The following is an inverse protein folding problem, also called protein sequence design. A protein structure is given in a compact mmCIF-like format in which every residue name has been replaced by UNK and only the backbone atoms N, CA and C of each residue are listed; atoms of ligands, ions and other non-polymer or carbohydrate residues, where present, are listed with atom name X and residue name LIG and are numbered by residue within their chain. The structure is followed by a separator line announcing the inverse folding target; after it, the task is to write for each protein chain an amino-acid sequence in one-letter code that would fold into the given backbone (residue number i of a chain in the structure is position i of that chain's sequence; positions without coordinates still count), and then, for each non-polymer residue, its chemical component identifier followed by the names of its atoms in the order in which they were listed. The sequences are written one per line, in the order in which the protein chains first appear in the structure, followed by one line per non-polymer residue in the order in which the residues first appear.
data_IF_249955152244
#
_entry.id   IF_249955152244
#
_cell.length_a   1.000
_cell.length_b   1.000
_cell.length_c   1.000
_cell.angle_alpha   90.00
_cell.angle_beta   90.00
_cell.angle_gamma   90.00
#
_symmetry.space_group_name_H-M   'P 1'
#
loop_
_entity.id
_entity.type
_entity.pdbx_description
1 polymer ?
#
# COMPACT_ATOMS: atom_id res chain seq x y z
N UNK A 1 -7.26 19.83 -0.75
CA UNK A 1 -5.97 19.27 -1.77
C UNK A 1 -4.78 19.51 -1.73
N UNK A 2 -3.97 20.91 -1.64
CA UNK A 2 -2.72 21.00 -1.67
C UNK A 2 -2.87 20.52 0.43
N UNK A 3 -3.29 20.37 1.26
CA UNK A 3 -2.73 20.04 2.21
C UNK A 3 -3.06 18.54 2.52
N UNK A 4 -4.03 18.36 1.85
CA UNK A 4 -4.84 16.79 1.96
C UNK A 4 -3.16 15.80 1.24
N UNK A 5 -2.70 16.72 0.05
CA UNK A 5 -1.72 15.57 -0.69
C UNK A 5 -0.53 15.57 -0.20
N UNK A 6 -0.13 17.01 1.24
CA UNK A 6 1.02 17.09 1.96
C UNK A 6 0.28 15.76 2.94
N UNK A 7 -0.60 16.04 3.68
CA UNK A 7 -0.47 14.73 5.07
C UNK A 7 -0.06 13.25 4.41
N UNK A 8 -0.67 13.06 3.11
CA UNK A 8 -0.39 11.77 2.39
C UNK A 8 1.36 11.34 2.54
N UNK A 9 1.93 12.53 1.48
CA UNK A 9 3.22 12.34 1.21
C UNK A 9 4.31 11.86 2.21
N UNK A 10 3.89 13.01 3.95
CA UNK A 10 4.30 12.86 5.48
C UNK A 10 3.70 11.51 5.67
N UNK A 11 2.67 11.13 5.55
CA UNK A 11 2.45 9.62 5.94
C UNK A 11 2.99 8.17 5.41
N UNK A 12 3.45 8.18 3.57
CA UNK A 12 3.86 7.44 3.21
C UNK A 12 5.52 7.31 3.45
N UNK A 13 5.95 8.71 3.63
CA UNK A 13 7.15 8.69 4.35
C UNK A 13 7.71 8.18 5.53
N UNK A 14 6.57 8.09 6.04
CA UNK A 14 6.56 7.08 7.51
C UNK A 14 5.89 5.71 7.35
N UNK A 15 5.83 5.27 5.96
CA UNK A 15 5.14 4.05 5.93
C UNK A 15 3.73 3.56 6.12
N UNK A 16 3.04 4.74 5.80
CA UNK A 16 1.41 4.75 6.12
C UNK A 16 1.14 4.89 4.49
N UNK A 17 -0.14 4.20 4.49
CA UNK A 17 -0.29 3.69 2.47
C UNK A 17 -2.14 3.66 2.66
N UNK A 18 -2.42 5.17 2.35
CA UNK A 18 -3.80 5.31 2.14
C UNK A 18 -4.40 5.37 0.62
N UNK A 19 -5.38 4.86 0.64
CA UNK A 19 -5.75 4.44 -0.30
C UNK A 19 -6.90 6.26 -0.34
N UNK A 20 -7.61 6.59 -2.03
CA UNK A 20 -8.10 7.78 -1.75
C UNK A 20 -9.22 7.76 -0.63
N UNK A 21 -10.17 6.61 -0.69
CA UNK A 21 -10.84 6.84 0.54
C UNK A 21 -10.96 6.82 1.53
N UNK A 22 -9.53 6.19 2.40
CA UNK A 22 -8.78 6.41 3.33
C UNK A 22 -8.43 7.66 4.28
N UNK A 23 -7.57 8.51 2.85
CA UNK A 23 -7.14 10.15 2.54
C UNK A 23 -8.27 10.33 3.21
N UNK A 24 -9.71 11.05 2.75
CA UNK A 24 -10.43 11.37 2.78
C UNK A 24 -11.24 11.04 4.47
N UNK A 25 -11.36 10.09 4.90
CA UNK A 25 -12.08 9.74 6.05
C UNK A 25 -11.21 9.98 7.21
N UNK A 26 -9.78 9.99 6.99
CA UNK A 26 -8.58 10.23 8.06
C UNK A 26 -8.43 11.33 8.01
N UNK A 27 -8.34 12.38 6.85
CA UNK A 27 -8.66 13.85 6.75
C UNK A 27 -9.93 13.98 7.78
N UNK A 28 -11.17 13.99 7.99
CA UNK A 28 -12.34 14.10 8.85
C UNK A 28 -11.85 13.52 10.02
N UNK A 29 -11.28 12.35 10.50
CA UNK A 29 -10.82 12.12 11.66
C UNK A 29 -9.87 12.83 12.71
N UNK A 30 -8.89 13.95 11.54
CA UNK A 30 -7.80 14.41 12.97
C UNK A 30 -8.95 16.29 12.57
N UNK A 31 -9.49 15.87 11.58
CA UNK A 31 -10.51 17.50 12.07
C UNK A 31 -11.43 17.20 13.52
N UNK A 32 -11.58 15.96 13.51
CA UNK A 32 -12.83 16.17 14.81
C UNK A 32 -12.17 15.35 15.90
N UNK A 33 -10.79 15.09 15.93
CA UNK A 33 -9.89 15.31 16.86
C UNK A 33 -9.19 16.74 16.95
N UNK A 34 -9.71 17.42 16.43
CA UNK A 34 -8.38 18.53 16.33
C UNK A 34 -6.57 18.41 16.26
N UNK A 35 -6.33 17.23 15.19
CA UNK A 35 -5.23 16.66 14.74
C UNK A 35 -4.53 17.40 14.16
N UNK A 36 -3.32 18.58 14.30
CA UNK A 36 -2.80 19.14 13.28
C UNK A 36 -1.40 18.22 12.45
N UNK A 37 -1.03 17.21 13.72
CA UNK A 37 0.33 16.47 13.13
C UNK A 37 -0.08 14.89 13.33
N UNK A 38 -0.47 14.33 12.64
CA UNK A 38 -1.12 12.50 12.82
C UNK A 38 0.54 11.77 13.15
N UNK A 39 0.63 11.21 14.40
CA UNK A 39 1.70 10.06 14.59
C UNK A 39 1.31 8.91 14.70
N UNK A 40 1.66 7.33 14.78
CA UNK A 40 1.52 6.33 14.20
C UNK A 40 0.25 5.64 15.17
N UNK A 41 0.02 6.27 16.52
CA UNK A 41 -1.27 5.84 17.21
C UNK A 41 -2.59 6.88 16.75
N UNK A 42 -2.97 7.58 16.03
CA UNK A 42 -3.66 8.01 15.25
C UNK A 42 -4.01 6.87 13.77
N UNK A 43 -3.27 6.69 13.75
CA UNK A 43 -3.41 5.46 12.09
C UNK A 43 -3.75 4.69 12.85
N UNK A 44 -3.52 3.75 13.68
CA UNK A 44 -3.33 2.72 14.24
C UNK A 44 -5.06 2.60 14.58
N UNK A 45 -5.37 3.69 15.62
CA UNK A 45 -6.83 4.13 16.00
C UNK A 45 -7.78 3.88 14.69
N UNK A 46 -7.91 4.36 13.47
CA UNK A 46 -7.93 4.29 12.75
C UNK A 46 -8.25 3.91 11.96
N UNK A 47 -7.49 2.84 11.44
CA UNK A 47 -7.91 1.62 11.20
C UNK A 47 -8.16 0.51 11.84
N UNK A 48 -7.93 0.47 13.19
CA UNK A 48 -8.76 -0.82 14.07
C UNK A 48 -10.32 -0.29 14.03
N UNK A 49 -10.40 0.65 14.06
CA UNK A 49 -12.52 1.07 14.05
C UNK A 49 -13.11 0.12 12.77
N UNK A 50 -12.59 0.12 12.16
CA UNK A 50 -13.29 -0.54 10.40
C UNK A 50 -12.76 -1.83 10.31
N UNK A 51 -11.53 -2.06 11.36
CA UNK A 51 -11.24 -3.98 11.04
C UNK A 51 -11.88 -5.11 10.62
N UNK A 52 -12.93 -5.00 11.19
CA UNK A 52 -13.87 -6.75 10.84
C UNK A 52 -14.57 -6.06 9.26
N UNK A 53 -14.75 -5.26 9.05
CA UNK A 53 -15.50 -4.74 7.95
C UNK A 53 -14.26 -5.03 6.89
N UNK A 54 -13.65 -4.43 6.88
CA UNK A 54 -12.21 -4.20 6.46
C UNK A 54 -11.60 -5.37 5.88
N UNK A 55 -11.51 -6.39 6.27
CA UNK A 55 -11.09 -7.71 6.21
C UNK A 55 -12.05 -8.66 5.51
N UNK A 56 -13.43 -8.26 5.64
CA UNK A 56 -14.79 -9.05 5.21
C UNK A 56 -14.72 -8.70 3.95
N UNK A 57 -14.34 -7.12 3.42
CA UNK A 57 -14.01 -6.54 1.78
C UNK A 57 -13.25 -7.66 1.52
N UNK A 58 -11.67 -7.32 2.21
CA UNK A 58 -10.58 -8.26 1.33
C UNK A 58 -11.08 -9.75 1.09
N UNK A 59 -11.35 -10.42 2.05
CA UNK A 59 -11.83 -11.66 1.67
C UNK A 59 -12.82 -11.80 0.88
N UNK A 60 -13.80 -10.85 0.65
CA UNK A 60 -14.97 -11.52 -0.51
C UNK A 60 -14.18 -10.81 -2.09
N UNK A 61 -13.38 -10.08 -1.99
CA UNK A 61 -12.42 -9.75 -3.27
C UNK A 61 -11.46 -10.57 -3.96
N UNK A 62 -10.80 -11.19 -2.77
CA UNK A 62 -9.91 -12.34 -3.32
C UNK A 62 -10.37 -13.62 -2.49
N UNK A 63 -11.20 -14.38 -3.38
CA UNK A 63 -12.10 -15.55 -2.81
C UNK A 63 -11.25 -16.77 -2.85
N UNK A 64 -9.98 -16.78 -3.99
CA UNK A 64 -8.66 -17.80 -3.97
C UNK A 64 -7.78 -17.96 -3.15
N UNK A 65 -7.89 -16.19 -2.80
CA UNK A 65 -6.56 -16.21 -1.59
C UNK A 65 -7.11 -16.37 0.10
N UNK A 66 -8.45 -16.48 -0.01
CA UNK A 66 -9.26 -16.02 1.17
C UNK A 66 -8.59 -17.00 2.51
N UNK A 67 -7.60 -18.00 2.11
CA UNK A 67 -7.56 -19.10 2.93
C UNK A 67 -6.19 -18.43 3.74
N UNK A 68 -5.20 -18.02 2.87
CA UNK A 68 -3.82 -17.38 3.32
C UNK A 68 -4.20 -15.74 3.98
N UNK A 69 -5.17 -15.34 3.25
CA UNK A 69 -5.67 -13.74 4.28
C UNK A 69 -5.97 -14.19 5.48
N UNK A 70 -7.08 -15.29 5.91
CA UNK A 70 -7.44 -15.28 7.24
C UNK A 70 -6.02 -15.98 7.65
N UNK A 71 -5.40 -16.41 7.28
CA UNK A 71 -4.26 -16.87 8.47
C UNK A 71 -3.36 -15.76 8.47
N UNK A 72 -2.83 -14.50 7.73
CA UNK A 72 -2.76 -13.34 7.96
C UNK A 72 -3.41 -12.28 8.97
N UNK A 73 -4.90 -12.50 9.02
CA UNK A 73 -5.52 -11.93 9.65
C UNK A 73 -5.47 -12.71 11.29
N UNK A 74 -5.57 -14.25 11.32
CA UNK A 74 -5.62 -14.13 12.42
C UNK A 74 -4.32 -14.15 13.01
N UNK A 75 -2.89 -14.44 12.71
CA UNK A 75 -1.79 -13.82 12.53
C UNK A 75 -1.75 -12.55 13.32
N UNK A 76 -2.23 -11.15 12.84
CA UNK A 76 -2.32 -10.27 13.20
C UNK A 76 -3.13 -10.21 14.52
N UNK A 77 -4.39 -10.79 14.82
CA UNK A 77 -5.43 -10.71 15.61
C UNK A 77 -4.46 -11.58 17.16
N UNK A 78 -3.59 -12.52 17.01
CA UNK A 78 -3.37 -13.23 18.21
C UNK A 78 -1.70 -12.34 18.61
N UNK A 79 -1.67 -11.56 18.02
CA UNK A 79 -0.53 -10.74 17.96
C UNK A 79 1.16 -11.33 17.20
N UNK A 80 0.59 -12.42 16.70
CA UNK A 80 1.64 -12.74 16.17
C UNK A 80 2.53 -11.94 14.48
N UNK A 81 2.92 -10.82 14.95
CA UNK A 81 3.13 -9.71 14.00
C UNK A 81 4.12 -10.29 12.89
N UNK A 82 5.18 -10.46 13.47
CA UNK A 82 6.40 -11.26 12.40
C UNK A 82 5.41 -11.68 11.95
N UNK A 83 5.03 -12.60 11.96
CA UNK A 83 4.21 -13.98 10.93
C UNK A 83 2.96 -13.29 10.11
N UNK A 84 2.61 -12.49 10.61
CA UNK A 84 1.39 -11.44 9.96
C UNK A 84 2.11 -10.27 8.64
N UNK A 85 2.99 -10.12 9.17
CA UNK A 85 4.11 -9.34 8.24
C UNK A 85 4.61 -10.31 7.05
N UNK A 86 5.02 -11.57 7.54
CA UNK A 86 5.39 -12.42 5.95
C UNK A 86 4.43 -12.20 5.14
N UNK A 87 3.10 -12.55 5.62
CA UNK A 87 1.81 -13.20 5.20
C UNK A 87 1.05 -12.11 3.95
N UNK A 88 1.53 -10.29 4.87
CA UNK A 88 1.13 -9.55 4.04
C UNK A 88 1.57 -9.31 3.14
N UNK A 89 2.84 -9.39 2.69
CA UNK A 89 4.41 -9.31 1.78
C UNK A 89 4.20 -10.34 0.59
N UNK A 90 4.12 -11.46 1.23
CA UNK A 90 3.27 -12.53 0.52
C UNK A 90 2.37 -12.40 -0.55
N UNK A 91 0.66 -12.05 0.45
CA UNK A 91 -0.15 -11.38 -0.26
C UNK A 91 -0.25 -10.27 -1.55
N UNK A 92 0.58 -9.33 -1.18
CA UNK A 92 1.06 -8.19 -1.88
C UNK A 92 0.98 -8.21 -2.89
N UNK A 93 2.38 -9.12 -3.06
CA UNK A 93 2.89 -9.53 -4.00
C UNK A 93 1.77 -10.70 -5.35
N UNK A 94 1.61 -11.40 -4.46
CA UNK A 94 0.61 -12.71 -4.98
C UNK A 94 -0.43 -12.24 -5.54
N UNK A 95 -1.30 -11.33 -5.05
CA UNK A 95 -2.58 -10.21 -5.63
C UNK A 95 -2.47 -9.29 -6.88
N UNK A 96 -1.22 -8.70 -6.74
CA UNK A 96 -0.68 -8.15 -7.95
C UNK A 96 -0.26 -9.08 -8.81
N UNK A 97 0.17 -10.10 -8.83
CA UNK A 97 0.35 -10.90 -9.80
C UNK A 97 -0.62 -11.30 -10.51
N UNK A 98 -1.72 -11.97 -9.77
CA UNK A 98 -2.64 -12.22 -10.27
C UNK A 98 -3.71 -11.57 -10.78
N UNK A 99 -3.38 -10.05 -10.69
CA UNK A 99 -4.29 -8.72 -11.21
C UNK A 99 -3.16 -8.52 -12.49
N UNK A 100 -2.08 -8.11 -12.49
CA UNK A 100 -1.17 -6.97 -12.84
C UNK A 100 -0.58 -8.09 -14.14
N UNK A 101 -0.19 -9.27 -13.90
CA UNK A 101 0.74 -10.44 -14.82
C UNK A 101 1.91 -9.96 -14.15
N UNK A 102 2.46 -9.28 -12.86
CA UNK A 102 3.84 -9.12 -12.40
C UNK A 102 3.93 -8.74 -10.70
N UNK A 103 4.86 -9.51 -10.55
CA UNK A 103 5.63 -9.35 -9.06
C UNK A 103 5.54 -7.57 -8.45
N UNK A 104 4.83 -7.64 -7.83
CA UNK A 104 4.66 -6.09 -7.17
C UNK A 104 5.98 -5.66 -6.65
N UNK A 105 6.79 -6.64 -6.34
CA UNK A 105 8.15 -6.34 -5.53
C UNK A 105 9.45 -6.93 -6.52
N UNK A 106 9.24 -7.45 -8.09
CA UNK A 106 10.08 -7.49 -8.46
C UNK A 106 10.89 -6.18 -8.96
N UNK A 107 12.29 -6.55 -8.60
CA UNK A 107 13.23 -5.59 -9.04
C UNK A 107 13.50 -5.42 -10.44
N UNK A 108 13.89 -4.49 -11.12
CA UNK A 108 14.28 -3.95 -12.57
C UNK A 108 15.08 -4.88 -13.03
N UNK A 109 15.21 -5.98 -14.09
CA UNK A 109 15.84 -5.12 -15.12
C UNK A 109 15.59 -3.89 -15.93
N UNK A 110 16.45 -3.51 -16.12
CA UNK A 110 15.41 -2.35 -17.34
C UNK A 110 14.31 -3.03 -18.00
N UNK A 111 13.93 -3.96 -18.71
CA UNK A 111 12.77 -4.42 -19.26
C UNK A 111 12.26 -4.66 -18.86
N UNK A 112 11.75 -5.02 -17.19
CA UNK A 112 11.12 -5.56 -16.32
C UNK A 112 10.25 -3.85 -15.97
N UNK A 113 11.26 -2.64 -15.72
CA UNK A 113 10.65 -1.46 -15.47
C UNK A 113 9.73 -0.80 -16.09
N UNK A 114 10.37 -0.92 -17.70
CA UNK A 114 9.51 -0.97 -19.08
C UNK A 114 7.86 -1.64 -19.23
N UNK A 115 8.21 -3.29 -18.98
CA UNK A 115 7.07 -4.21 -18.80
C UNK A 115 6.16 -3.64 -17.76
N UNK A 116 6.39 -3.34 -16.66
CA UNK A 116 5.70 -2.98 -15.81
C UNK A 116 5.25 -1.39 -15.44
N UNK A 117 5.94 -0.71 -16.26
CA UNK A 117 5.37 0.83 -16.31
C UNK A 117 4.96 0.76 -17.49
N UNK A 118 4.83 0.58 -18.72
CA UNK A 118 4.05 -0.21 -20.06
C UNK A 118 2.86 -0.51 -19.77
N UNK A 119 3.39 -1.84 -18.88
CA UNK A 119 1.41 -2.63 -18.45
C UNK A 119 1.25 -2.00 -17.70
N UNK A 120 1.41 -0.76 -16.04
CA UNK A 120 0.58 -0.15 -15.78
C UNK A 120 0.11 0.97 -16.46
N UNK A 121 1.19 1.63 -17.48
CA UNK A 121 0.38 2.84 -18.17
C UNK A 121 -0.19 2.51 -19.73
N UNK A 122 -0.35 1.09 -19.66
CA UNK A 122 -1.60 1.28 -20.79
C UNK A 122 -2.82 0.04 -20.30
N UNK A 123 -2.83 -0.53 -19.13
CA UNK A 123 -3.60 -0.91 -18.12
C UNK A 123 -4.44 0.27 -17.51
N UNK A 124 -4.04 0.97 -16.90
CA UNK A 124 -4.52 2.41 -16.77
C UNK A 124 -4.28 3.40 -17.55
N UNK A 125 -3.77 3.02 -18.72
CA UNK A 125 -3.62 4.11 -19.92
C UNK A 125 -3.33 5.66 -19.62
N UNK A 126 -1.74 5.92 -19.00
CA UNK A 126 -1.27 7.56 -18.51
C UNK A 126 -1.64 8.32 -19.75
N UNK A 127 -2.19 8.00 -21.05
CA UNK A 127 -2.96 8.97 -22.25
C UNK A 127 -4.47 8.44 -22.02
N UNK A 128 -4.74 7.99 -21.18
CA UNK A 128 -6.10 7.81 -20.77
C UNK A 128 -6.68 8.38 -19.79
N UNK A 129 -5.57 8.66 -18.71
CA UNK A 129 -6.04 9.23 -17.68
C UNK A 129 -5.78 11.08 -17.86
N UNK A 130 -5.58 11.01 -18.97
CA UNK A 130 -5.44 12.38 -20.14
C UNK A 130 -6.99 12.59 -20.99
N UNK A 131 -7.41 11.08 -21.84
CA UNK A 131 -8.67 11.08 -22.51
C UNK A 131 -9.89 10.19 -21.60
N UNK A 132 -10.12 9.57 -20.45
CA UNK A 132 -11.01 9.49 -19.26
C UNK A 132 -11.13 10.56 -18.48
N UNK A 133 -9.94 11.59 -18.69
CA UNK A 133 -10.59 12.85 -18.17
C UNK A 133 -11.07 13.73 -18.91
N UNK A 134 -11.27 14.06 -20.34
CA UNK A 134 -11.82 14.31 -21.18
C UNK A 134 -13.11 13.84 -21.51
N UNK A 135 -13.27 12.68 -21.18
CA UNK A 135 -14.51 11.59 -21.60
C UNK A 135 -15.36 10.99 -20.35
N UNK A 136 -14.70 11.12 -19.16
CA UNK A 136 -15.49 11.14 -17.85
C UNK A 136 -15.95 12.31 -17.41
N UNK A 137 -17.22 12.70 -17.83
CA UNK A 137 -17.99 14.27 -17.43
C UNK A 137 -18.35 13.68 -16.36
N UNK A 138 -18.00 12.83 -15.01
CA UNK A 138 -18.83 12.63 -13.99
C UNK A 138 -17.35 11.09 -13.58
N UNK A 139 -16.48 10.87 -12.09
CA UNK A 139 -16.87 12.19 -10.87
C UNK A 139 -15.29 11.65 -10.38
N UNK A 140 -14.11 13.28 -10.05
CA UNK A 140 -13.46 13.78 -8.91
C UNK A 140 -12.48 12.43 -8.66
N UNK A 141 -12.71 11.07 -8.47
CA UNK A 141 -11.63 10.40 -8.26
C UNK A 141 -10.37 9.66 -8.74
N UNK A 142 -10.45 9.59 -9.95
CA UNK A 142 -9.34 9.24 -11.20
C UNK A 142 -8.74 10.30 -11.10
N UNK A 143 -8.91 11.32 -11.09
CA UNK A 143 -8.57 12.84 -11.53
C UNK A 143 -7.37 13.25 -10.98
N UNK A 144 -7.84 13.32 -9.38
CA UNK A 144 -6.98 13.66 -8.00
C UNK A 144 -6.14 12.63 -7.50
N UNK A 145 -6.22 11.56 -7.68
CA UNK A 145 -5.79 10.38 -7.05
C UNK A 145 -5.05 9.32 -8.02
N UNK A 146 -5.10 9.19 -9.10
CA UNK A 146 -4.11 8.85 -10.05
C UNK A 146 -2.39 8.81 -9.99
N UNK A 147 -2.29 10.11 -9.97
CA UNK A 147 -1.14 10.64 -9.87
C UNK A 147 -0.47 9.73 -8.61
N UNK A 148 -0.98 10.03 -7.65
CA UNK A 148 -0.90 10.16 -6.37
C UNK A 148 -0.46 8.49 -6.18
N UNK A 149 -1.46 7.56 -6.80
CA UNK A 149 -0.78 6.17 -6.88
C UNK A 149 0.58 5.70 -7.22
N UNK A 150 0.37 6.35 -8.33
CA UNK A 150 1.93 6.22 -8.79
C UNK A 150 2.89 7.01 -8.47
N UNK A 151 2.81 7.64 -7.82
CA UNK A 151 3.96 8.46 -7.14
C UNK A 151 3.82 7.56 -5.20
N UNK A 152 3.24 6.78 -4.43
CA UNK A 152 3.07 5.64 -3.90
C UNK A 152 4.03 4.75 -4.07
N UNK A 153 3.72 4.46 -5.88
CA UNK A 153 4.61 3.35 -6.02
C UNK A 153 5.66 3.41 -6.70
N UNK A 154 6.08 4.51 -7.25
CA UNK A 154 7.55 4.96 -7.70
C UNK A 154 8.54 5.16 -6.27
N UNK A 155 7.74 5.76 -5.33
CA UNK A 155 8.54 5.69 -3.69
C UNK A 155 8.96 4.66 -3.32
N UNK A 156 8.15 3.48 -3.43
CA UNK A 156 7.57 2.33 -2.89
C UNK A 156 9.03 1.30 -3.49
N UNK A 157 9.42 1.59 -5.01
CA UNK A 157 10.32 1.09 -5.81
C UNK A 157 11.68 1.48 -5.22
N UNK A 158 11.76 3.07 -5.27
CA UNK A 158 12.97 3.86 -5.12
C UNK A 158 13.68 3.07 -3.77
N UNK A 159 12.96 3.22 -2.73
CA UNK A 159 13.04 2.35 -1.37
C UNK A 159 13.85 1.30 -1.30
N UNK A 160 13.32 0.36 -1.95
CA UNK A 160 13.68 -0.93 -2.27
C UNK A 160 15.00 -1.11 -2.87
N UNK A 161 14.90 -0.38 -3.81
CA UNK A 161 16.33 -0.42 -4.83
C UNK A 161 17.76 0.13 -4.08
N UNK A 162 17.32 1.16 -3.33
CA UNK A 162 18.40 1.98 -2.71
C UNK A 162 19.46 1.16 -1.82
N UNK A 163 18.23 0.35 -1.11
CA UNK A 163 18.30 -0.61 0.24
C UNK A 163 19.05 -1.85 0.13
N UNK A 164 19.20 -2.41 -1.55
CA UNK A 164 19.39 -3.66 -2.02
C UNK A 164 20.76 -4.01 -1.94
N UNK A 165 21.93 -3.55 -1.30
CA UNK A 165 23.42 -3.55 -1.68
C UNK A 165 24.01 -3.82 -0.77
N UNK A 166 24.05 -3.68 0.94
CA UNK A 166 24.75 -3.14 1.55
C UNK A 166 24.20 -3.86 2.79
N UNK A 167 24.21 -5.37 3.60
CA UNK A 167 23.51 -5.13 5.07
C UNK A 167 24.08 -4.39 5.98
N UNK A 168 25.17 -4.13 6.11
CA UNK A 168 25.81 -3.29 7.10
C UNK A 168 25.30 -1.71 7.15
N UNK A 169 24.64 -1.42 6.22
CA UNK A 169 24.44 0.13 6.23
C UNK A 169 22.56 0.40 6.63
N UNK A 170 21.86 -1.20 6.74
CA UNK A 170 20.47 -0.35 7.37
C UNK A 170 20.54 -0.37 9.27
N UNK A 171 20.05 1.06 9.08
CA UNK A 171 19.96 1.65 10.40
C UNK A 171 18.52 1.71 10.99
N UNK A 172 18.34 1.63 12.37
CA UNK A 172 17.03 1.37 12.73
C UNK A 172 16.73 2.71 12.92
N UNK A 173 17.05 3.65 12.30
CA UNK A 173 15.97 4.96 12.33
C UNK A 173 14.98 4.79 10.48
N UNK A 174 15.33 3.78 9.69
CA UNK A 174 15.00 3.27 8.78
C UNK A 174 13.66 2.74 8.60
N UNK A 175 13.14 2.43 9.68
CA UNK A 175 11.74 1.66 10.47
C UNK A 175 10.47 2.95 9.21
N UNK A 176 10.84 4.08 8.79
CA UNK A 176 10.22 5.14 7.83
C UNK A 176 9.82 4.72 6.80
N UNK A 177 10.17 3.26 5.84
CA UNK A 177 9.34 2.78 5.01
C UNK A 177 9.94 1.50 4.87
N UNK A 178 8.55 0.99 4.73
CA UNK A 178 8.70 -0.89 4.28
C UNK A 178 9.93 -1.26 4.32
N UNK A 179 10.77 -2.09 4.62
CA UNK A 179 11.45 -3.00 4.42
C UNK A 179 11.25 -4.12 4.29
N UNK A 180 11.12 -5.23 3.01
CA UNK A 180 10.12 -6.23 2.13
C UNK A 180 12.07 -6.59 2.81
N UNK A 181 13.53 -6.45 2.14
CA UNK A 181 14.76 -6.83 1.82
C UNK A 181 15.22 -7.58 3.73
N UNK A 182 15.12 -7.06 4.19
CA UNK A 182 15.47 -6.46 5.35
C UNK A 182 14.90 -7.94 6.56
N UNK A 183 13.75 -7.48 6.15
CA UNK A 183 12.09 -8.82 6.74
C UNK A 183 12.84 -9.87 6.39
N UNK A 184 12.34 -10.09 5.00
CA UNK A 184 12.51 -11.44 4.48
C UNK A 184 13.50 -12.53 4.69
N UNK A 185 14.66 -11.42 4.65
CA UNK A 185 16.03 -11.93 4.59
C UNK A 185 16.35 -12.38 6.42
N UNK A 186 15.91 -11.97 7.19
CA UNK A 186 16.13 -11.76 8.80
C UNK A 186 17.23 -10.63 9.08
N UNK A 187 17.18 -9.76 8.25
CA UNK A 187 18.61 -8.91 8.53
C UNK A 187 18.03 -7.84 9.83
N UNK A 188 16.60 -7.65 9.76
CA UNK A 188 16.12 -7.11 10.48
C UNK A 188 15.83 -7.82 12.20
N UNK A 189 15.77 -7.54 13.02
CA UNK A 189 15.43 -8.49 14.19
C UNK A 189 13.93 -7.68 14.88
N UNK A 190 13.95 -6.92 15.16
CA UNK A 190 12.92 -6.11 15.99
C UNK A 190 11.42 -5.65 15.31
N UNK A 191 11.46 -5.62 13.53
CA UNK A 191 10.75 -5.27 13.28
C UNK A 191 8.74 -5.99 13.44
N UNK A 192 8.86 -6.83 14.72
CA UNK A 192 7.54 -7.93 14.82
C UNK A 192 6.91 -6.75 15.42
N UNK A 193 6.35 -5.77 15.16
CA UNK A 193 5.45 -4.88 16.02
C UNK A 193 4.17 -4.41 16.05
N UNK A 194 3.19 -4.49 16.36
CA UNK A 194 1.73 -4.14 16.25
C UNK A 194 1.87 -3.00 14.60
N UNK A 195 2.28 -1.97 15.16
CA UNK A 195 2.60 -0.79 14.03
C UNK A 195 2.96 -1.29 12.64
N UNK A 196 4.01 -2.12 12.72
CA UNK A 196 4.90 -2.14 11.79
C UNK A 196 3.76 -3.12 10.88
N UNK A 197 3.41 -4.36 11.53
CA UNK A 197 2.20 -5.00 10.66
C UNK A 197 0.86 -4.16 10.36
N UNK A 198 0.17 -2.83 11.01
CA UNK A 198 -0.16 -2.47 10.44
C UNK A 198 -0.10 -1.40 8.98
N UNK A 199 1.33 -0.99 9.25
CA UNK A 199 1.60 -0.30 7.83
C UNK A 199 1.65 -1.34 6.47
N UNK A 200 2.40 -2.72 6.89
CA UNK A 200 1.75 -3.89 5.88
C UNK A 200 0.76 -4.03 5.43
N UNK A 201 -0.32 -4.13 6.47
CA UNK A 201 -1.82 -3.91 6.31
C UNK A 201 -2.05 -2.84 5.18
N UNK A 202 -2.21 -1.72 5.47
CA UNK A 202 -2.32 -0.21 4.98
C UNK A 202 -1.73 -0.61 3.13
N UNK A 203 -0.60 -1.02 3.01
CA UNK A 203 -0.24 -1.51 1.51
C UNK A 203 -0.81 -2.31 1.06
N UNK A 204 -1.35 -3.71 1.58
CA UNK A 204 -2.17 -4.22 1.38
C UNK A 204 -3.75 -3.85 0.85
N UNK A 205 -4.07 -3.16 1.81
CA UNK A 205 -5.67 -2.23 1.18
C UNK A 205 -5.28 -0.89 0.36
N UNK A 206 -4.03 -0.72 0.38
CA UNK A 206 -4.26 0.15 -1.01
C UNK A 206 -4.06 -0.71 -2.41
N UNK A 207 -2.99 -1.83 -3.06
CA UNK A 207 -3.26 -2.86 -3.25
C UNK A 207 -4.62 -3.25 -3.77
N UNK A 208 -5.33 -3.59 -2.60
CA UNK A 208 -7.18 -3.93 -2.80
C UNK A 208 -7.67 -2.82 -3.76
N UNK A 209 -7.33 -1.44 -3.42
CA UNK A 209 -7.99 -0.55 -3.57
C UNK A 209 -7.42 -0.48 -5.42
N UNK A 210 -6.33 -0.72 -5.83
CA UNK A 210 -5.52 -0.57 -7.04
C UNK A 210 -6.41 -1.79 -8.06
N UNK A 211 -6.63 -2.79 -7.06
CA UNK A 211 -6.94 -4.12 -8.15
C UNK A 211 -8.93 -3.93 -8.24
N UNK A 212 -9.38 -3.39 -7.13
CA UNK A 212 -10.74 -2.65 -7.43
C UNK A 212 -10.97 -1.80 -8.30
N UNK A 213 -10.10 -0.67 -8.67
CA UNK A 213 -10.45 -0.02 -10.70
C UNK A 213 -10.56 -0.31 -11.00
N UNK A 214 -9.23 -1.57 -11.50
CA UNK A 214 -9.39 -2.41 -12.51
C UNK A 214 -10.04 -3.12 -13.09
N UNK A 215 -10.80 -3.63 -12.06
CA UNK A 215 -12.28 -4.74 -12.58
C UNK A 215 -13.08 -3.65 -12.89
N UNK A 216 -13.73 -2.59 -12.51
CA UNK A 216 -14.52 -1.53 -12.73
C UNK A 216 -14.16 -0.72 -14.16
N UNK A 217 -13.19 -1.08 -14.75
CA UNK A 217 -12.49 -0.76 -16.05
C UNK A 217 -12.89 -1.61 -17.19
N UNK A 218 -13.48 -3.12 -16.87
CA UNK A 218 -13.73 -4.13 -17.76
C UNK A 218 -15.28 -4.09 -18.26
#
# INVERSE_FOLDING_TARGET
MKEEMQVILESQEKGWFLNPFNITLFNRFLCDKNVSKPNDEHFLIFFEDDWQSDWTRILNDFPNRKVLLTEAKICFEQELYGAAIHLFISQIDGIFLDTFGCGFFKHGTELANDEIKIKFEEQFNLDSLDQLSSQLKNNFVTHTYGPHLAEVFNGLKANDAIRSNDPAKVSEDDFSIINRHGVIHGYLSDYSTKIAAMKWYTLLDLIRYAVDLKRKQK
#
